data_IF_482713155779
#
_entry.id   IF_482713155779
#
_cell.length_a   1.000
_cell.length_b   1.000
_cell.length_c   1.000
_cell.angle_alpha   90.00
_cell.angle_beta   90.00
_cell.angle_gamma   90.00
#
_symmetry.space_group_name_H-M   'P 1'
#
loop_
_entity.id
_entity.type
_entity.pdbx_description
1 polymer ?
#
# COMPACT_ATOMS: atom_id res chain seq x y z
N UNK A 1 4.88 33.17 -38.01
CA UNK A 1 4.15 32.90 -37.45
C UNK A 1 5.28 31.86 -36.24
N UNK A 2 5.24 30.40 -36.78
CA UNK A 2 5.25 29.49 -36.26
C UNK A 2 6.77 28.94 -35.66
N UNK A 3 7.64 29.98 -36.20
CA UNK A 3 9.55 29.60 -35.90
C UNK A 3 9.44 30.70 -34.63
N UNK A 4 8.96 31.49 -34.22
CA UNK A 4 9.05 32.37 -33.10
C UNK A 4 8.42 32.26 -31.97
N UNK A 5 7.59 31.36 -32.08
CA UNK A 5 6.69 30.07 -31.14
C UNK A 5 7.22 29.00 -30.46
N UNK A 6 8.46 28.41 -31.52
CA UNK A 6 9.11 27.60 -31.36
C UNK A 6 10.18 28.03 -30.90
N UNK A 7 10.82 28.82 -31.04
CA UNK A 7 11.76 29.61 -30.08
C UNK A 7 11.61 29.90 -28.81
N UNK A 8 10.74 30.59 -28.33
CA UNK A 8 10.53 31.04 -27.34
C UNK A 8 10.16 29.56 -26.11
N UNK A 9 9.07 28.61 -26.97
CA UNK A 9 8.76 27.44 -25.76
C UNK A 9 10.37 27.10 -25.78
N UNK A 10 11.14 26.75 -26.77
CA UNK A 10 12.61 26.36 -26.71
C UNK A 10 13.32 26.96 -25.81
N UNK A 11 13.06 28.07 -25.49
CA UNK A 11 14.31 29.23 -24.80
C UNK A 11 13.57 28.94 -23.11
N UNK A 12 12.13 29.02 -23.28
CA UNK A 12 11.41 28.61 -22.03
C UNK A 12 12.15 27.22 -21.17
N UNK A 13 12.38 25.74 -21.76
CA UNK A 13 12.31 24.84 -21.28
C UNK A 13 13.93 24.91 -20.77
N UNK A 14 14.75 25.39 -21.71
CA UNK A 14 15.92 25.71 -21.35
C UNK A 14 16.50 26.51 -19.98
N UNK A 15 15.40 27.31 -19.54
CA UNK A 15 15.43 28.20 -18.65
C UNK A 15 15.04 27.71 -17.52
N UNK A 16 13.96 27.03 -17.75
CA UNK A 16 13.49 25.62 -16.93
C UNK A 16 14.58 24.31 -16.17
N UNK A 17 15.02 24.20 -17.27
CA UNK A 17 16.20 23.33 -17.06
C UNK A 17 17.60 23.55 -16.35
N UNK A 18 17.72 24.46 -16.71
CA UNK A 18 18.77 25.54 -16.13
C UNK A 18 18.38 25.92 -14.81
N UNK A 19 17.09 26.16 -13.96
CA UNK A 19 16.71 26.89 -13.11
C UNK A 19 16.92 25.34 -12.25
N UNK A 20 16.17 24.21 -12.51
CA UNK A 20 15.90 23.02 -12.26
C UNK A 20 17.75 22.63 -11.67
N UNK A 21 18.50 22.94 -12.54
CA UNK A 21 19.86 22.47 -12.28
C UNK A 21 21.03 23.18 -10.94
N UNK A 22 20.67 24.94 -11.14
CA UNK A 22 20.90 25.27 -10.16
C UNK A 22 20.52 25.33 -9.21
N UNK A 23 19.72 25.10 -8.59
CA UNK A 23 19.04 24.46 -7.29
C UNK A 23 19.75 22.91 -6.81
N UNK A 24 19.99 22.42 -7.98
CA UNK A 24 21.08 20.97 -7.79
C UNK A 24 22.66 21.51 -6.87
N UNK A 25 23.04 22.68 -7.51
CA UNK A 25 24.17 23.00 -7.62
C UNK A 25 24.90 23.48 -6.57
N UNK A 26 23.72 24.11 -5.62
CA UNK A 26 24.09 24.55 -4.29
C UNK A 26 24.56 23.37 -3.22
N UNK A 27 24.70 22.27 -3.28
CA UNK A 27 25.26 21.11 -2.43
C UNK A 27 27.02 21.11 -2.70
N UNK A 28 27.39 22.11 -4.04
CA UNK A 28 28.87 22.02 -4.36
C UNK A 28 29.28 22.98 -4.63
N UNK A 29 29.31 24.32 -3.37
CA UNK A 29 30.63 25.09 -3.12
C UNK A 29 31.07 24.75 -2.10
N UNK A 30 31.75 24.20 -2.67
CA UNK A 30 33.45 23.92 -1.73
C UNK A 30 34.80 24.54 -2.25
N UNK A 31 34.78 25.49 -1.53
CA UNK A 31 35.67 26.70 -2.31
C UNK A 31 36.79 25.68 -3.18
N UNK A 32 37.03 26.10 -4.71
CA UNK A 32 38.08 26.26 -5.46
C UNK A 32 39.64 26.24 -5.01
N UNK A 33 40.17 25.48 -3.81
CA UNK A 33 41.53 25.37 -3.60
C UNK A 33 41.62 24.71 -5.05
N UNK A 34 42.45 25.11 -5.94
CA UNK A 34 43.12 24.02 -7.13
C UNK A 34 44.48 23.19 -6.45
N UNK A 35 44.22 22.14 -5.64
CA UNK A 35 45.57 21.44 -5.42
C UNK A 35 45.23 20.62 -6.43
N UNK A 36 46.69 20.87 -7.44
CA UNK A 36 47.35 19.52 -8.65
C UNK A 36 48.01 18.82 -7.75
N UNK A 37 46.67 17.36 -7.58
CA UNK A 37 47.39 16.45 -6.97
C UNK A 37 46.98 15.35 -7.61
N UNK A 38 47.49 14.44 -8.43
CA UNK A 38 47.36 13.33 -9.11
C UNK A 38 46.34 12.22 -7.88
N UNK A 39 47.37 12.13 -6.87
CA UNK A 39 46.33 10.65 -5.77
C UNK A 39 44.76 11.81 -4.99
N UNK A 40 43.87 12.82 -5.53
CA UNK A 40 43.23 12.58 -5.04
C UNK A 40 41.86 11.61 -5.49
N UNK A 41 42.10 11.29 -7.00
CA UNK A 41 41.53 10.29 -7.73
C UNK A 41 41.30 8.95 -7.72
N UNK A 42 42.07 8.75 -6.10
CA UNK A 42 42.05 7.51 -5.87
C UNK A 42 41.32 7.16 -4.03
N UNK A 43 40.92 8.01 -3.70
CA UNK A 43 40.01 8.65 -2.75
C UNK A 43 38.38 8.41 -2.56
N UNK A 44 37.76 8.47 -4.03
CA UNK A 44 36.67 8.32 -4.09
C UNK A 44 35.74 7.31 -3.37
N UNK A 45 35.40 6.39 -2.37
CA UNK A 45 34.95 5.63 -1.82
C UNK A 45 33.34 5.82 -1.55
N UNK A 46 32.23 4.79 -2.84
CA UNK A 46 31.32 4.98 -2.76
C UNK A 46 30.41 3.69 -1.61
N UNK A 47 29.29 4.15 -1.13
CA UNK A 47 28.54 2.56 -0.47
C UNK A 47 27.76 1.94 -1.08
N UNK A 48 27.14 1.11 -0.83
CA UNK A 48 25.69 0.85 -0.98
C UNK A 48 24.51 0.13 0.56
N UNK A 49 23.81 -0.16 0.28
CA UNK A 49 22.68 -0.47 0.95
C UNK A 49 21.69 -1.38 0.33
N UNK A 50 21.43 -2.57 0.90
CA UNK A 50 20.22 -3.23 0.43
C UNK A 50 19.16 -2.57 1.23
N UNK A 51 18.55 -1.98 0.75
CA UNK A 51 17.16 -0.98 0.72
C UNK A 51 16.13 -2.29 1.45
N UNK A 52 16.20 -3.51 0.63
CA UNK A 52 14.75 -4.33 1.00
C UNK A 52 15.18 -4.93 2.40
N UNK A 53 17.01 -4.93 2.82
CA UNK A 53 17.08 -5.87 4.08
C UNK A 53 16.75 -4.59 5.33
N UNK A 54 17.21 -3.39 5.05
CA UNK A 54 16.54 -2.18 5.81
C UNK A 54 15.00 -1.69 6.07
N UNK A 55 14.50 -1.95 5.30
CA UNK A 55 13.08 -2.02 5.39
C UNK A 55 12.56 -3.22 5.90
N UNK A 56 12.75 -4.43 4.84
CA UNK A 56 12.40 -5.41 6.32
C UNK A 56 12.78 -5.66 7.74
N UNK A 57 13.67 -5.57 8.30
CA UNK A 57 14.20 -5.01 9.23
C UNK A 57 13.93 -3.92 10.53
N UNK A 58 13.19 -2.81 9.82
CA UNK A 58 13.01 -1.91 10.17
C UNK A 58 12.34 -1.96 11.06
N UNK A 59 12.40 -1.62 13.19
CA UNK A 59 11.41 -1.76 13.58
C UNK A 59 10.16 -1.69 13.69
N UNK A 60 9.62 -0.46 12.87
CA UNK A 60 8.14 -0.44 12.34
C UNK A 60 7.74 -1.08 11.28
N UNK A 61 8.56 -1.83 10.74
CA UNK A 61 7.89 -2.37 9.96
C UNK A 61 7.29 -4.18 10.37
N UNK A 62 7.26 -3.88 11.39
CA UNK A 62 6.31 -5.27 12.33
C UNK A 62 4.98 -4.58 12.52
N UNK A 63 4.71 -3.58 12.23
CA UNK A 63 3.42 -3.09 12.38
C UNK A 63 2.48 -3.48 10.87
N UNK A 64 3.24 -3.73 9.92
CA UNK A 64 2.49 -3.89 8.75
C UNK A 64 2.19 -5.21 8.25
N UNK A 65 0.63 -5.15 8.08
CA UNK A 65 -0.18 -6.26 7.86
C UNK A 65 -0.09 -6.34 6.24
N UNK A 66 0.28 -7.33 5.93
CA UNK A 66 0.25 -8.39 4.74
C UNK A 66 -1.21 -8.26 4.12
N UNK A 67 -2.03 -9.03 5.14
CA UNK A 67 -3.26 -9.60 4.60
C UNK A 67 -4.19 -8.21 4.40
N UNK A 68 -3.81 -7.38 5.12
CA UNK A 68 -4.62 -5.71 4.83
C UNK A 68 -4.03 -5.08 4.01
N UNK A 69 -3.32 -5.32 3.98
CA UNK A 69 -1.95 -4.18 2.84
C UNK A 69 -2.02 -2.60 3.24
N UNK A 70 -1.84 -2.75 4.70
CA UNK A 70 -1.87 -1.36 5.70
C UNK A 70 -1.25 -1.27 6.77
N UNK A 71 -1.02 -0.67 7.58
CA UNK A 71 -0.01 -0.82 9.08
C UNK A 71 -1.41 -0.83 10.15
N UNK A 72 -0.71 -1.76 10.58
CA UNK A 72 -1.45 -1.38 12.34
C UNK A 72 -1.19 -0.30 13.31
N UNK A 73 -2.17 0.41 13.12
CA UNK A 73 -2.07 1.22 14.90
C UNK A 73 -0.43 1.41 15.37
N UNK A 74 0.59 1.96 15.88
CA UNK A 74 1.12 1.65 16.60
C UNK A 74 1.46 1.99 18.03
N UNK A 75 1.54 1.28 18.69
CA UNK A 75 1.01 1.47 20.72
C UNK A 75 1.75 2.65 21.05
N UNK A 76 1.36 3.31 21.60
CA UNK A 76 1.61 4.41 22.20
C UNK A 76 2.60 4.34 23.51
N UNK A 77 3.66 4.41 23.53
CA UNK A 77 4.59 4.97 24.39
C UNK A 77 5.56 3.57 24.81
N UNK A 78 6.84 3.60 25.83
CA UNK A 78 7.28 2.66 25.57
C UNK A 78 7.79 1.54 26.53
N UNK A 79 7.32 0.24 25.66
CA UNK A 79 8.06 -1.13 25.69
C UNK A 79 8.20 -1.64 27.29
N UNK A 80 7.57 -1.48 27.96
CA UNK A 80 6.98 -2.59 29.51
C UNK A 80 6.41 -3.80 28.63
N UNK A 81 6.59 -4.95 28.87
CA UNK A 81 5.84 -6.15 28.04
C UNK A 81 4.12 -5.83 28.70
N UNK A 82 4.39 -5.55 29.75
CA UNK A 82 2.88 -4.91 30.76
C UNK A 82 2.15 -3.61 30.29
N UNK A 83 2.86 -3.16 29.22
CA UNK A 83 2.25 -1.90 28.97
C UNK A 83 1.43 -2.30 27.43
N UNK A 84 2.37 -2.90 26.92
CA UNK A 84 2.43 -3.48 25.35
C UNK A 84 0.78 -4.31 25.84
N UNK A 85 0.77 -5.40 26.64
CA UNK A 85 0.13 -6.40 26.76
C UNK A 85 -1.53 -5.77 27.40
N UNK A 86 -1.26 -4.57 28.10
CA UNK A 86 -2.43 -3.80 28.94
C UNK A 86 -2.76 -2.77 27.35
N UNK A 87 -2.22 -2.54 26.46
CA UNK A 87 -2.71 -1.63 24.78
C UNK A 87 -3.62 -2.67 24.48
N UNK A 88 -2.84 -3.90 24.21
CA UNK A 88 -3.24 -4.74 23.03
C UNK A 88 -5.38 -4.93 23.78
N UNK A 89 -4.94 -5.68 25.31
CA UNK A 89 -6.07 -5.92 25.61
C UNK A 89 -6.98 -4.75 25.78
N UNK A 90 -6.54 -3.56 25.65
CA UNK A 90 -7.73 -2.72 25.58
C UNK A 90 -8.19 -2.39 24.14
N UNK A 91 -7.36 -2.33 23.48
CA UNK A 91 -7.59 -2.52 22.17
C UNK A 91 -8.85 -3.73 21.76
N UNK A 92 -8.55 -4.48 21.92
CA UNK A 92 -9.02 -6.16 21.73
C UNK A 92 -10.63 -6.14 22.24
N UNK A 93 -10.95 -5.30 23.43
CA UNK A 93 -11.92 -5.23 24.21
C UNK A 93 -13.07 -3.90 23.39
N UNK A 94 -12.05 -3.10 22.98
CA UNK A 94 -13.28 -1.77 22.28
C UNK A 94 -13.18 -2.65 20.95
N UNK A 95 -12.74 -3.16 20.17
CA UNK A 95 -12.90 -4.09 18.64
C UNK A 95 -14.11 -4.82 18.85
N UNK A 96 -14.23 -5.88 20.18
CA UNK A 96 -14.99 -6.39 20.69
C UNK A 96 -16.38 -5.96 20.72
N UNK A 97 -16.89 -4.72 21.52
CA UNK A 97 -17.77 -3.87 21.90
C UNK A 97 -18.40 -3.11 20.13
N UNK A 98 -17.55 -2.70 19.51
CA UNK A 98 -17.63 -2.36 18.73
C UNK A 98 -17.96 -3.23 17.10
N UNK A 99 -17.65 -4.09 17.35
CA UNK A 99 -18.23 -5.49 16.25
C UNK A 99 -18.93 -5.80 16.95
N UNK A 100 -19.86 -5.67 17.99
CA UNK A 100 -20.96 -6.07 18.28
C UNK A 100 -22.33 -5.31 17.57
N UNK A 101 -21.70 -3.92 18.20
CA UNK A 101 -22.39 -2.68 17.23
C UNK A 101 -22.44 -2.50 15.37
N UNK A 102 -21.22 -2.36 15.26
CA UNK A 102 -21.20 -2.98 14.04
C UNK A 102 -22.16 -3.74 13.06
N UNK A 103 -22.09 -5.45 13.36
CA UNK A 103 -22.72 -6.56 13.05
C UNK A 103 -24.38 -6.09 13.14
N UNK A 104 -24.70 -5.36 14.51
CA UNK A 104 -25.99 -4.79 13.98
C UNK A 104 -26.26 -3.69 12.84
N UNK A 105 -25.97 -2.82 12.83
CA UNK A 105 -25.62 -1.79 11.76
C UNK A 105 -25.87 -2.33 10.93
N UNK A 106 -24.68 -2.66 10.05
CA UNK A 106 -24.76 -4.29 8.78
C UNK A 106 -25.48 -4.82 8.90
N UNK A 107 -26.11 -5.43 9.37
CA UNK A 107 -27.53 -6.00 9.36
C UNK A 107 -28.48 -5.09 9.20
N UNK A 108 -28.73 -4.29 9.67
CA UNK A 108 -29.74 -3.30 9.19
C UNK A 108 -30.01 -2.46 8.04
N UNK A 109 -28.76 -2.09 7.99
CA UNK A 109 -28.63 -1.57 6.12
C UNK A 109 -28.73 -2.27 5.32
N UNK A 110 -27.97 -3.77 5.45
CA UNK A 110 -28.29 -4.79 4.65
C UNK A 110 -29.81 -5.46 3.96
N UNK A 111 -30.69 -5.17 5.21
CA UNK A 111 -31.89 -5.42 4.95
C UNK A 111 -32.60 -4.42 4.48
N UNK A 112 -32.39 -2.95 4.88
CA UNK A 112 -32.95 -1.79 4.01
C UNK A 112 -32.43 -2.10 2.54
N UNK A 113 -31.28 -2.30 1.98
CA UNK A 113 -30.95 -2.86 0.68
C UNK A 113 -31.64 -3.55 0.57
N UNK A 114 -31.67 -4.84 0.80
CA UNK A 114 -32.65 -6.27 -0.01
C UNK A 114 -34.33 -5.50 -0.15
N UNK A 115 -34.92 -4.23 1.09
CA UNK A 115 -35.96 -4.20 0.65
C UNK A 115 -36.08 -2.99 -0.58
N UNK A 116 -35.03 -2.81 -0.66
CA UNK A 116 -34.96 -1.32 -2.14
C UNK A 116 -34.33 -1.97 -3.67
N UNK A 117 -34.13 -3.34 -3.19
CA UNK A 117 -34.13 -4.48 -4.17
C UNK A 117 -35.33 -4.82 -4.50
N UNK A 118 -35.97 -5.33 -3.76
CA UNK A 118 -37.34 -6.34 -3.68
C UNK A 118 -38.42 -4.98 -4.17
N UNK A 119 -38.09 -3.84 -4.07
CA UNK A 119 -38.72 -2.33 -4.48
C UNK A 119 -38.57 -2.57 -6.06
N UNK A 120 -37.42 -2.24 -6.69
CA UNK A 120 -36.85 -2.08 -7.79
C UNK A 120 -36.96 -3.53 -8.70
N UNK A 121 -36.95 -4.50 -8.17
CA UNK A 121 -38.16 -5.88 -8.79
C UNK A 121 -39.44 -6.14 -9.11
N UNK A 122 -40.23 -5.44 -7.84
CA UNK A 122 -41.54 -4.92 -7.92
C UNK A 122 -41.88 -4.24 -9.39
N UNK A 123 -40.97 -2.59 -9.44
CA UNK A 123 -41.46 -1.70 -10.26
C UNK A 123 -40.75 -2.72 -12.00
N UNK A 124 -40.25 -3.63 -11.85
CA UNK A 124 -39.51 -4.02 -12.98
C UNK A 124 -41.28 -5.37 -13.45
N UNK A 125 -41.31 -5.74 -12.77
CA UNK A 125 -42.70 -6.88 -12.89
C UNK A 125 -44.03 -6.10 -12.98
N UNK A 126 -44.01 -4.85 -12.40
CA UNK A 126 -45.52 -4.05 -12.77
C UNK A 126 -44.90 -3.72 -14.03
N UNK A 127 -44.23 -2.54 -14.62
CA UNK A 127 -44.08 -2.41 -15.83
C UNK A 127 -43.69 -3.54 -17.16
N UNK A 128 -43.41 -4.61 -16.99
CA UNK A 128 -43.75 -5.78 -17.66
C UNK A 128 -44.98 -5.87 -17.60
N UNK A 129 -46.05 -6.07 -16.39
CA UNK A 129 -46.87 -6.15 -16.59
C UNK A 129 -48.26 -5.35 -17.34
N UNK A 130 -47.76 -4.20 -17.41
CA UNK A 130 -48.23 -2.93 -18.05
C UNK A 130 -48.18 -2.77 -19.42
N UNK A 131 -46.47 -2.74 -20.27
CA UNK A 131 -46.54 -3.37 -21.59
C UNK A 131 -46.69 -4.39 -21.88
N UNK A 132 -47.34 -5.64 -21.19
CA UNK A 132 -47.99 -6.74 -21.50
C UNK A 132 -49.59 -6.09 -21.46
N UNK A 133 -50.31 -5.71 -20.97
CA UNK A 133 -51.83 -5.35 -21.33
C UNK A 133 -51.51 -4.09 -22.72
N UNK A 134 -50.73 -3.30 -22.45
CA UNK A 134 -50.77 -2.56 -23.48
C UNK A 134 -50.31 -2.98 -25.09
N UNK A 135 -49.79 -3.92 -25.20
CA UNK A 135 -49.52 -5.04 -26.27
C UNK A 135 -50.81 -5.92 -26.89
N UNK A 136 -51.35 -6.02 -25.84
CA UNK A 136 -52.38 -6.72 -25.68
C UNK A 136 -53.58 -5.81 -26.27
N UNK A 137 -53.97 -4.75 -25.72
CA UNK A 137 -54.81 -3.95 -26.29
C UNK A 137 -54.72 -3.30 -27.43
N UNK A 138 -53.27 -3.13 -27.93
CA UNK A 138 -52.72 -2.66 -29.32
C UNK A 138 -53.17 -3.37 -30.15
N UNK A 139 -52.84 -4.65 -30.33
CA UNK A 139 -53.20 -5.49 -31.14
C UNK A 139 -54.75 -6.07 -31.40
N UNK A 140 -55.78 -6.11 -30.52
CA UNK A 140 -56.98 -5.91 -30.25
C UNK A 140 -57.57 -4.84 -30.98
N UNK A 141 -57.15 -3.93 -31.09
CA UNK A 141 -57.41 -2.08 -31.51
C UNK A 141 -57.28 -2.51 -33.03
N UNK A 142 -56.22 -2.61 -32.83
CA UNK A 142 -55.10 -2.60 -34.41
C UNK A 142 -56.19 -3.56 -35.44
N UNK A 143 -56.74 -4.41 -35.11
CA UNK A 143 -56.98 -5.01 -36.20
C UNK A 143 -58.69 -5.06 -36.71
N UNK A 144 -58.93 -4.03 -35.53
CA UNK A 144 -60.63 -3.42 -36.08
C UNK A 144 -60.27 -2.19 -36.50
N UNK A 145 -59.30 -1.80 -37.29
CA UNK A 145 -59.13 -0.51 -37.89
C UNK A 145 -59.15 -0.87 -39.46
N UNK A 146 -59.78 -0.27 -40.35
CA UNK A 146 -59.72 -0.48 -41.89
C UNK A 146 -58.94 0.72 -42.43
N UNK A 147 -58.77 1.86 -41.40
CA UNK A 147 -58.78 3.10 -42.64
C UNK A 147 -56.48 3.25 -42.09
N UNK A 148 -56.29 3.45 -43.08
CA UNK A 148 -54.36 3.69 -43.00
C UNK A 148 -54.02 4.90 -42.03
N UNK A 149 -54.43 5.93 -41.84
CA UNK A 149 -54.41 7.08 -41.26
C UNK A 149 -54.72 7.18 -39.86
N UNK A 150 -56.02 6.23 -39.73
CA UNK A 150 -55.99 5.67 -38.09
C UNK A 150 -55.53 4.76 -37.51
N UNK A 151 -54.93 4.06 -38.36
CA UNK A 151 -53.57 2.87 -37.70
C UNK A 151 -52.39 3.80 -37.93
N UNK A 152 -52.08 4.61 -38.46
CA UNK A 152 -50.58 5.02 -38.11
C UNK A 152 -50.53 5.69 -37.01
N UNK A 153 -51.80 6.47 -36.76
CA UNK A 153 -51.93 7.74 -35.31
C UNK A 153 -52.34 6.82 -34.01
N UNK A 154 -52.88 5.88 -34.29
CA UNK A 154 -53.09 4.65 -33.39
C UNK A 154 -51.38 3.82 -32.59
N UNK A 155 -50.59 3.89 -34.29
CA UNK A 155 -49.35 3.21 -33.77
C UNK A 155 -48.33 4.28 -33.24
N UNK A 156 -48.44 5.56 -33.58
CA UNK A 156 -47.28 6.69 -32.34
C UNK A 156 -48.34 6.58 -31.22
N UNK A 157 -49.68 6.63 -30.92
CA UNK A 157 -49.75 6.70 -29.42
C UNK A 157 -49.58 5.54 -28.91
N UNK A 158 -49.78 4.32 -29.15
CA UNK A 158 -48.81 3.41 -28.70
C UNK A 158 -47.25 3.06 -28.49
N UNK A 159 -46.47 3.55 -29.17
CA UNK A 159 -45.23 3.64 -29.06
C UNK A 159 -44.82 4.82 -28.14
N UNK A 160 -46.12 6.18 -28.15
CA UNK A 160 -45.84 6.80 -27.15
C UNK A 160 -45.67 6.49 -25.48
N UNK A 161 -47.03 5.79 -25.34
CA UNK A 161 -47.54 5.39 -24.35
C UNK A 161 -46.07 4.36 -23.64
N UNK A 162 -45.69 3.32 -24.68
CA UNK A 162 -44.25 2.64 -24.06
C UNK A 162 -43.60 3.68 -23.80
N UNK A 163 -43.54 4.27 -24.51
CA UNK A 163 -41.58 5.49 -24.19
C UNK A 163 -41.95 6.47 -23.21
N UNK A 164 -43.12 6.49 -22.51
CA UNK A 164 -43.55 6.93 -21.42
C UNK A 164 -43.31 6.08 -20.13
N UNK A 165 -43.64 4.88 -20.24
CA UNK A 165 -43.75 3.74 -18.78
C UNK A 165 -41.93 3.56 -19.24
N UNK A 166 -41.41 3.48 -19.84
CA UNK A 166 -40.15 2.87 -19.88
C UNK A 166 -39.54 3.94 -19.50
N UNK A 167 -39.85 5.61 -19.27
CA UNK A 167 -39.33 6.81 -19.21
C UNK A 167 -39.49 6.71 -16.97
N UNK A 168 -40.86 7.11 -16.84
CA UNK A 168 -41.13 6.64 -15.43
C UNK A 168 -40.36 5.42 -14.82
N UNK A 169 -40.20 4.12 -15.73
CA UNK A 169 -39.40 3.33 -14.77
C UNK A 169 -37.88 3.80 -14.54
N UNK A 170 -37.23 4.57 -15.38
CA UNK A 170 -36.16 4.16 -15.74
C UNK A 170 -35.77 5.65 -14.14
N UNK A 171 -36.71 6.71 -14.21
CA UNK A 171 -36.33 7.38 -13.66
C UNK A 171 -37.10 7.55 -12.36
N UNK A 172 -37.67 6.08 -11.89
CA UNK A 172 -38.10 6.07 -10.58
C UNK A 172 -37.08 4.45 -9.92
N UNK A 173 -36.18 3.74 -11.05
CA UNK A 173 -35.13 2.73 -11.05
C UNK A 173 -34.11 3.80 -10.51
N UNK A 174 -34.04 5.14 -11.12
CA UNK A 174 -32.72 5.40 -10.62
C UNK A 174 -32.63 6.27 -9.48
N UNK A 175 -34.22 6.53 -8.77
CA UNK A 175 -33.97 7.37 -7.39
C UNK A 175 -33.38 6.06 -6.50
N UNK A 176 -34.08 5.07 -6.87
CA UNK A 176 -33.72 3.94 -5.76
C UNK A 176 -32.41 3.14 -6.18
N UNK A 177 -31.84 3.39 -6.81
CA UNK A 177 -30.35 3.04 -6.82
C UNK A 177 -29.15 3.70 -6.40
N UNK A 178 -29.63 4.88 -6.52
CA UNK A 178 -29.04 6.49 -5.72
C UNK A 178 -29.26 6.01 -4.12
N UNK A 179 -30.30 5.37 -3.33
CA UNK A 179 -30.89 5.53 -2.51
C UNK A 179 -29.44 4.30 -2.01
N UNK A 180 -29.84 3.04 -2.56
CA UNK A 180 -29.25 1.35 -2.29
C UNK A 180 -27.58 2.45 -2.42
N UNK A 181 -27.11 2.83 -3.43
CA UNK A 181 -25.41 3.51 -2.88
C UNK A 181 -25.17 4.07 -1.89
N UNK A 182 -26.00 4.88 -1.37
CA UNK A 182 -26.02 5.91 -0.21
C UNK A 182 -26.13 4.71 0.81
N UNK A 183 -26.89 4.01 0.50
CA UNK A 183 -26.76 2.66 1.62
C UNK A 183 -25.10 1.98 2.12
N UNK A 184 -24.67 1.34 0.37
CA UNK A 184 -23.46 1.06 0.53
C UNK A 184 -22.80 1.63 1.07
N UNK A 185 -22.96 3.12 0.66
CA UNK A 185 -21.66 4.09 1.42
C UNK A 185 -21.58 3.79 2.91
N UNK A 186 -22.66 3.87 3.06
CA UNK A 186 -22.86 4.16 4.84
C UNK A 186 -22.39 2.75 5.59
N UNK A 187 -23.05 1.46 5.40
CA UNK A 187 -22.15 0.40 5.44
C UNK A 187 -20.85 0.34 5.16
N UNK A 188 -20.07 0.43 4.12
CA UNK A 188 -19.04 0.33 4.01
C UNK A 188 -18.04 1.73 5.45
N UNK A 189 -18.57 2.58 5.30
CA UNK A 189 -17.93 3.89 6.57
C UNK A 189 -18.29 3.05 7.74
N UNK A 190 -19.44 2.17 7.95
CA UNK A 190 -19.11 1.90 8.99
C UNK A 190 -18.55 0.51 9.23
N UNK A 191 -18.37 -0.39 8.71
CA UNK A 191 -17.51 -1.76 8.02
C UNK A 191 -15.91 -0.76 8.82
N UNK A 192 -15.57 0.42 8.02
CA UNK A 192 -14.26 0.60 8.38
C UNK A 192 -14.02 1.62 9.35
N UNK A 193 -15.17 1.92 10.22
CA UNK A 193 -15.07 2.57 11.42
C UNK A 193 -14.15 1.32 12.04
N UNK A 194 -14.69 0.35 12.53
CA UNK A 194 -14.24 -0.99 13.39
C UNK A 194 -12.64 -1.13 12.80
N UNK A 195 -12.40 -1.39 11.65
CA UNK A 195 -10.81 -1.23 11.18
C UNK A 195 -9.55 -0.53 11.97
N UNK A 196 -10.66 1.12 12.37
CA UNK A 196 -9.32 2.06 12.82
C UNK A 196 -9.29 1.40 14.10
N UNK A 197 -9.78 0.83 15.15
CA UNK A 197 -9.37 0.87 16.17
C UNK A 197 -7.74 0.41 16.19
N UNK A 198 -7.72 -1.05 15.22
CA UNK A 198 -6.23 -2.01 14.98
C UNK A 198 -5.18 -1.21 14.03
N UNK A 199 -6.24 -0.31 12.90
CA UNK A 199 -5.78 -0.34 11.60
C UNK A 199 -5.25 1.54 11.26
N UNK A 200 -4.48 1.86 10.92
CA UNK A 200 -4.38 3.42 10.01
C UNK A 200 -4.94 3.17 8.73
N UNK A 201 -5.44 4.16 8.56
CA UNK A 201 -6.56 4.38 7.19
C UNK A 201 -5.41 4.61 6.15
N UNK A 202 -5.77 4.20 4.81
CA UNK A 202 -5.25 4.27 3.47
C UNK A 202 -3.57 5.25 3.69
N UNK A 203 -3.95 7.10 3.93
CA UNK A 203 -3.53 8.02 4.06
C UNK A 203 -2.55 8.04 5.16
N UNK A 204 -3.11 7.63 6.49
CA UNK A 204 -1.93 7.41 7.58
C UNK A 204 -1.27 6.30 7.19
N UNK A 205 -1.78 5.21 7.19
CA UNK A 205 -0.54 4.10 6.49
C UNK A 205 0.59 4.43 5.45
N UNK A 206 0.27 5.24 4.45
CA UNK A 206 1.12 5.84 3.41
C UNK A 206 1.91 6.90 4.37
N UNK A 207 1.54 7.93 4.88
CA UNK A 207 2.43 8.81 5.87
C UNK A 207 3.21 7.83 6.95
N UNK A 208 2.75 7.32 7.76
CA UNK A 208 3.49 6.00 8.58
C UNK A 208 4.79 5.55 8.17
N UNK A 209 4.51 4.73 6.44
CA UNK A 209 5.43 4.59 5.56
C UNK A 209 6.92 5.40 5.21
N UNK A 210 6.23 6.40 4.62
CA UNK A 210 6.85 7.57 4.23
C UNK A 210 7.78 8.02 5.69
N UNK A 211 7.38 8.10 6.50
CA UNK A 211 8.25 8.39 7.90
C UNK A 211 9.36 7.28 8.13
N UNK A 212 9.42 5.73 8.22
CA UNK A 212 10.10 4.53 8.02
C UNK A 212 10.99 5.23 6.55
N UNK A 213 10.86 5.23 5.92
CA UNK A 213 11.82 5.79 4.77
C UNK A 213 12.40 6.82 4.94
N UNK A 214 12.00 8.29 5.40
CA UNK A 214 12.71 8.96 6.14
C UNK A 214 13.39 8.64 7.65
N UNK A 215 13.47 7.83 8.35
CA UNK A 215 14.21 7.41 8.91
C UNK A 215 15.35 6.69 8.62
N UNK A 216 15.21 5.60 7.81
CA UNK A 216 16.27 4.49 6.49
C UNK A 216 17.13 5.63 6.15
N UNK A 217 16.53 7.00 5.24
CA UNK A 217 17.36 7.95 4.68
C UNK A 217 18.09 8.80 5.72
N UNK A 218 17.73 9.17 6.82
CA UNK A 218 18.61 9.87 7.78
C UNK A 218 19.81 9.10 7.69
N UNK A 219 19.38 8.01 8.51
CA UNK A 219 20.34 6.82 9.23
C UNK A 219 21.37 6.51 7.90
N UNK A 220 21.23 6.17 6.57
CA UNK A 220 21.92 6.32 5.75
C UNK A 220 22.97 7.44 5.51
N UNK A 221 22.34 8.40 5.27
CA UNK A 221 23.42 9.75 5.39
C UNK A 221 24.56 9.88 6.68
N UNK A 222 23.74 9.79 7.93
CA UNK A 222 25.21 9.55 9.20
C UNK A 222 26.06 8.61 8.84
N UNK A 223 25.61 6.88 8.27
CA UNK A 223 26.37 6.30 8.24
C UNK A 223 27.13 6.41 7.02
N UNK A 224 27.41 7.08 5.88
CA UNK A 224 27.67 7.65 4.81
C UNK A 224 28.93 8.46 5.31
N UNK A 225 27.82 10.18 6.11
CA UNK A 225 28.97 10.81 6.89
C UNK A 225 30.34 10.00 7.23
N UNK A 226 30.10 9.16 8.39
CA UNK A 226 30.86 8.89 9.13
C UNK A 226 31.97 8.20 8.80
N UNK A 227 31.81 7.19 7.34
CA UNK A 227 32.91 6.62 6.37
C UNK A 227 33.17 7.14 5.37
N UNK A 228 32.87 8.58 5.30
CA UNK A 228 33.48 9.72 3.82
C UNK A 228 33.17 9.34 3.05
N UNK A 229 31.64 8.34 3.18
CA UNK A 229 31.18 8.18 1.45
C UNK A 229 30.35 9.31 0.75
N UNK A 230 30.79 9.53 0.18
CA UNK A 230 30.10 10.89 -0.11
C UNK A 230 28.51 10.45 -1.63
N UNK A 231 28.74 8.99 -1.81
CA UNK A 231 27.20 8.55 -2.38
C UNK A 231 26.96 6.80 -2.02
N UNK A 232 25.83 6.79 -1.96
CA UNK A 232 25.43 5.62 -1.98
C UNK A 232 24.20 4.74 -2.70
N UNK A 233 24.35 3.40 -3.20
CA UNK A 233 23.87 2.68 -3.86
C UNK A 233 22.89 1.89 -3.09
N UNK A 234 21.34 1.82 -4.06
CA UNK A 234 20.74 1.00 -3.42
C UNK A 234 20.91 -0.64 -4.43
N UNK A 235 21.63 -1.21 -3.53
CA UNK A 235 21.92 -2.82 -3.74
C UNK A 235 20.76 -3.38 -5.01
N UNK A 236 19.26 -3.13 -4.25
CA UNK A 236 18.53 -4.07 -5.18
C UNK A 236 17.76 -3.16 -5.95
N UNK A 237 18.28 -2.21 -6.58
CA UNK A 237 17.78 -1.41 -8.27
C UNK A 237 17.89 -2.32 -9.49
N UNK A 238 19.16 -3.28 -9.26
CA UNK A 238 19.39 -3.89 -10.40
C UNK A 238 18.90 -5.37 -10.76
N UNK A 239 18.48 -6.13 -9.75
CA UNK A 239 17.98 -7.39 -9.93
C UNK A 239 16.54 -7.50 -9.99
N UNK A 240 15.81 -6.61 -9.78
CA UNK A 240 13.88 -7.30 -9.49
C UNK A 240 13.27 -6.80 -10.98
N UNK A 241 13.88 -6.11 -11.39
CA UNK A 241 13.02 -5.44 -12.90
C UNK A 241 13.72 -5.82 -14.03
N UNK A 242 13.32 -6.56 -14.84
CA UNK A 242 12.78 -6.63 -16.47
C UNK A 242 12.40 -5.21 -16.88
N UNK A 243 12.84 -4.53 -17.62
CA UNK A 243 11.72 -3.54 -18.80
C UNK A 243 10.05 -3.55 -18.59
N UNK A 244 10.01 -5.06 -19.30
CA UNK A 244 8.80 -5.47 -19.49
C UNK A 244 8.17 -5.70 -18.33
N UNK A 245 8.53 -5.55 -17.12
CA UNK A 245 7.87 -5.98 -15.66
C UNK A 245 7.31 -4.31 -15.52
N UNK A 246 7.87 -3.69 -15.85
CA UNK A 246 7.46 -2.19 -15.03
C UNK A 246 6.64 -1.34 -15.80
N UNK A 247 6.49 -1.88 -17.43
CA UNK A 247 5.10 -1.50 -18.06
C UNK A 247 3.89 -1.76 -17.50
N UNK A 248 3.86 -3.06 -17.46
CA UNK A 248 2.50 -3.81 -17.18
C UNK A 248 2.36 -3.55 -15.67
N UNK A 249 2.60 -2.77 -14.71
CA UNK A 249 2.44 -2.35 -13.08
C UNK A 249 2.13 -0.91 -13.28
N UNK A 250 2.36 -0.30 -13.93
CA UNK A 250 1.33 1.00 -14.63
C UNK A 250 -0.19 0.91 -14.97
N UNK A 251 -0.86 -0.34 -15.29
CA UNK A 251 -1.84 -0.67 -15.43
C UNK A 251 -3.28 -1.18 -14.17
N UNK A 252 -2.41 -1.23 -12.82
CA UNK A 252 -3.06 -0.98 -11.97
C UNK A 252 -3.50 0.02 -11.59
N UNK A 253 -4.43 0.57 -12.65
CA UNK A 253 -5.09 2.09 -11.80
C UNK A 253 -5.63 1.18 -10.53
N UNK A 254 -5.78 1.92 -9.26
CA UNK A 254 -6.37 1.77 -8.15
C UNK A 254 -7.72 0.69 -8.18
N UNK A 255 -8.26 -0.42 -8.32
CA UNK A 255 -9.44 -0.96 -7.75
C UNK A 255 -10.28 0.14 -6.68
N UNK A 256 -11.02 1.01 -7.09
CA UNK A 256 -12.24 1.66 -6.97
C UNK A 256 -12.11 0.33 -5.69
N UNK A 257 -12.46 1.11 -4.35
CA UNK A 257 -13.07 0.78 -2.76
C UNK A 257 -14.09 -0.36 -3.19
N UNK A 258 -13.48 -1.31 -3.39
CA UNK A 258 -14.55 -2.63 -3.57
C UNK A 258 -15.28 -2.53 -2.28
N UNK A 259 -16.53 -2.69 -1.98
CA UNK A 259 -16.93 -2.89 -0.98
C UNK A 259 -17.12 -3.54 0.05
N UNK A 260 -16.36 -3.73 0.85
CA UNK A 260 -15.75 -4.55 1.87
C UNK A 260 -17.30 -4.69 2.62
N UNK A 261 -17.91 -5.81 2.08
CA UNK A 261 -19.00 -6.36 2.72
C UNK A 261 -18.53 -7.41 4.36
N UNK A 262 -17.24 -7.61 4.70
CA UNK A 262 -17.09 -8.17 5.99
C UNK A 262 -16.22 -7.42 6.90
N UNK A 263 -16.29 -7.69 8.13
CA UNK A 263 -15.89 -6.89 8.94
C UNK A 263 -14.35 -7.44 9.08
N UNK A 264 -13.39 -6.67 8.74
CA UNK A 264 -11.99 -7.13 8.78
C UNK A 264 -11.41 -7.72 10.13
N UNK A 265 -10.56 -8.95 9.87
CA UNK A 265 -10.27 -9.35 11.12
C UNK A 265 -9.82 -8.46 12.08
N UNK A 266 -9.61 -8.94 13.39
CA UNK A 266 -8.96 -8.17 14.58
C UNK A 266 -7.29 -8.50 14.14
N UNK A 267 -6.21 -7.44 14.50
CA UNK A 267 -5.08 -7.39 14.63
C UNK A 267 -4.55 -8.39 14.88
N UNK A 268 -3.30 -9.25 14.13
CA UNK A 268 -2.80 -10.47 15.17
C UNK A 268 -1.63 -9.38 15.16
N UNK A 269 -1.46 -9.17 16.94
CA UNK A 269 -0.24 -9.04 17.55
C UNK A 269 0.71 -9.42 17.72
N UNK A 270 0.76 -10.78 17.75
CA UNK A 270 1.37 -12.26 17.74
C UNK A 270 3.03 -11.71 17.42
N UNK A 271 3.53 -11.88 16.68
CA UNK A 271 4.43 -11.18 16.22
C UNK A 271 5.21 -10.06 16.90
N UNK A 272 4.09 -9.32 17.27
CA UNK A 272 5.27 -8.16 17.96
C UNK A 272 5.20 -8.41 19.29
N UNK A 273 4.76 -9.23 20.08
CA UNK A 273 4.83 -9.60 21.76
C UNK A 273 6.52 -10.16 21.85
N UNK A 274 6.76 -11.00 20.54
CA UNK A 274 8.50 -11.58 20.69
C UNK A 274 9.65 -10.48 20.84
N UNK A 275 9.22 -9.50 20.61
CA UNK A 275 10.35 -8.13 20.41
C UNK A 275 10.62 -7.39 21.83
N UNK A 276 9.70 -7.52 22.53
CA UNK A 276 9.98 -6.99 24.25
C UNK A 276 10.62 -7.72 24.88
N UNK A 277 11.08 -8.87 25.04
CA UNK A 277 11.79 -9.42 26.39
C UNK A 277 13.38 -9.62 25.90
N UNK A 278 14.04 -9.01 26.42
CA UNK A 278 16.16 -9.78 26.47
C UNK A 278 16.05 -10.75 27.13
N UNK A 279 17.39 -11.78 27.28
CA UNK A 279 17.16 -12.41 28.35
C UNK A 279 17.75 -11.47 29.66
N UNK A 280 17.33 -12.05 30.82
CA UNK A 280 17.80 -11.27 32.45
C UNK A 280 19.37 -12.22 32.40
N UNK A 281 20.20 -11.43 33.52
CA UNK A 281 21.44 -12.16 33.94
C UNK A 281 20.72 -12.92 34.75
N UNK A 282 19.61 -13.31 35.63
CA UNK A 282 19.13 -14.67 35.98
C UNK A 282 19.00 -15.67 35.27
N UNK A 283 19.05 -15.71 34.05
CA UNK A 283 18.40 -16.44 33.05
C UNK A 283 19.99 -17.81 33.07
N UNK A 284 19.35 -18.49 32.51
CA UNK A 284 20.60 -20.01 32.24
C UNK A 284 20.84 -19.90 31.33
N UNK A 285 22.26 -20.52 30.92
CA UNK A 285 23.02 -20.40 29.87
C UNK A 285 22.58 -20.73 28.64
N UNK A 286 21.40 -21.98 28.74
CA UNK A 286 20.35 -22.67 27.98
C UNK A 286 19.48 -21.65 27.37
N UNK A 287 19.18 -21.18 28.35
CA UNK A 287 17.86 -20.53 27.81
C UNK A 287 18.13 -18.99 27.06
N UNK A 288 19.40 -18.10 27.56
CA UNK A 288 20.47 -17.48 26.84
C UNK A 288 20.48 -17.90 25.52
N UNK A 289 20.79 -19.67 25.17
CA UNK A 289 21.25 -19.39 23.48
C UNK A 289 20.08 -19.94 23.05
N UNK A 290 18.90 -20.41 23.50
CA UNK A 290 18.15 -20.97 22.85
C UNK A 290 17.39 -19.46 22.74
N UNK A 291 17.29 -18.14 22.86
CA UNK A 291 17.23 -16.31 22.61
C UNK A 291 17.86 -16.22 21.98
N UNK A 292 18.98 -16.76 21.47
CA UNK A 292 19.96 -16.24 20.35
C UNK A 292 19.46 -16.89 19.36
N UNK A 293 19.26 -18.44 19.35
CA UNK A 293 19.21 -18.84 17.95
C UNK A 293 17.90 -18.71 17.75
N UNK A 294 16.87 -17.76 18.50
CA UNK A 294 15.54 -17.46 17.69
C UNK A 294 15.93 -16.83 17.19
N UNK A 295 16.40 -15.58 17.87
CA UNK A 295 17.10 -14.09 16.97
C UNK A 295 17.39 -14.30 15.51
N UNK A 296 18.35 -15.08 15.66
CA UNK A 296 19.24 -15.84 14.38
C UNK A 296 17.81 -16.84 13.70
N UNK A 297 17.16 -17.37 13.36
CA UNK A 297 16.42 -17.96 13.03
C UNK A 297 15.17 -16.72 12.19
N UNK A 298 14.54 -16.00 13.25
CA UNK A 298 14.08 -14.76 12.84
C UNK A 298 14.30 -13.86 11.58
N UNK A 299 15.78 -13.58 11.61
CA UNK A 299 16.46 -13.26 10.59
C UNK A 299 16.67 -13.54 9.78
N UNK A 300 16.75 -15.04 9.84
CA UNK A 300 16.93 -15.72 8.34
C UNK A 300 15.48 -15.52 7.84
N UNK A 301 14.11 -15.59 8.26
CA UNK A 301 13.10 -15.62 7.88
C UNK A 301 12.86 -14.39 6.99
N UNK A 302 13.12 -13.09 8.10
CA UNK A 302 13.08 -11.70 7.36
C UNK A 302 14.18 -11.67 6.14
N UNK A 303 15.27 -11.70 6.21
CA UNK A 303 15.77 -11.75 4.95
C UNK A 303 15.42 -12.83 3.93
N UNK A 304 15.07 -13.47 3.82
CA UNK A 304 14.31 -14.26 2.86
C UNK A 304 12.57 -13.66 2.76
N UNK A 305 12.24 -13.16 3.27
CA UNK A 305 10.91 -12.12 2.75
C UNK A 305 11.19 -11.10 2.27
N UNK A 306 12.47 -10.35 2.46
CA UNK A 306 13.18 -9.37 2.03
C UNK A 306 12.65 -8.99 0.44
N UNK A 307 12.55 -10.01 -0.22
CA UNK A 307 12.14 -10.25 -1.80
C UNK A 307 10.60 -9.74 -2.20
N UNK A 308 10.24 -10.14 -1.52
CA UNK A 308 8.42 -10.22 -1.19
C UNK A 308 8.25 -8.45 -0.82
N UNK A 309 8.97 -8.65 0.45
CA UNK A 309 8.51 -6.95 0.80
C UNK A 309 9.04 -5.82 -0.60
N UNK A 310 10.12 -5.95 -1.07
CA UNK A 310 10.75 -5.29 -1.89
C UNK A 310 9.89 -4.82 -3.23
N UNK A 311 9.16 -6.23 -3.71
CA UNK A 311 8.40 -6.18 -4.78
C UNK A 311 6.88 -5.44 -4.26
N UNK A 312 6.40 -5.67 -2.92
CA UNK A 312 5.28 -5.12 -2.61
C UNK A 312 5.33 -3.47 -2.57
N UNK A 313 6.68 -2.89 -2.28
CA UNK A 313 6.96 -1.57 -1.96
C UNK A 313 8.06 -0.84 -3.16
N UNK A 314 7.91 -2.11 -4.32
CA UNK A 314 8.74 -1.46 -5.43
C UNK A 314 7.11 -0.58 -6.36
N UNK A 315 6.13 -0.91 -6.03
CA UNK A 315 4.88 -0.46 -6.49
C UNK A 315 4.74 1.60 -6.02
N UNK A 316 5.55 1.64 -5.35
CA UNK A 316 5.55 2.73 -4.55
C UNK A 316 6.82 3.88 -4.82
N UNK A 317 7.56 2.99 -5.90
CA UNK A 317 8.56 4.02 -6.41
C UNK A 317 9.98 3.77 -5.75
N UNK A 318 9.66 3.47 -4.40
CA UNK A 318 10.73 3.58 -3.21
C UNK A 318 11.90 2.89 -3.83
N UNK A 319 12.00 1.66 -4.79
CA UNK A 319 13.41 0.76 -5.23
C UNK A 319 13.96 1.68 -6.53
N UNK A 320 13.60 2.52 -7.19
CA UNK A 320 13.83 3.45 -8.01
C UNK A 320 13.92 4.57 -8.12
N UNK A 321 14.45 5.09 -6.06
CA UNK A 321 15.38 6.46 -6.13
C UNK A 321 16.95 5.79 -6.55
N UNK A 322 17.41 6.05 -7.64
CA UNK A 322 18.73 6.23 -8.36
C UNK A 322 19.41 6.66 -7.53
N UNK A 323 20.72 6.66 -6.69
CA UNK A 323 22.04 7.64 -6.68
C UNK A 323 22.96 6.36 -7.08
N UNK A 324 24.49 7.26 -7.71
CA UNK A 324 25.00 6.33 -8.40
C UNK A 324 26.42 6.23 -7.94
N UNK A 325 27.38 6.00 -7.96
CA UNK A 325 27.90 4.57 -8.42
C UNK A 325 29.21 3.78 -7.38
N UNK A 326 28.53 2.53 -7.36
CA UNK A 326 30.00 1.21 -6.12
C UNK A 326 31.08 1.51 -5.36
N UNK A 327 30.70 0.68 -3.96
CA UNK A 327 31.72 0.65 -2.96
C UNK A 327 31.64 -0.15 -1.64
N UNK A 328 31.40 0.39 -0.74
CA UNK A 328 31.31 -0.75 0.97
C UNK A 328 29.60 -0.77 1.23
N UNK A 329 29.71 -1.70 1.72
CA UNK A 329 28.50 -1.96 2.38
C UNK A 329 27.91 -1.09 3.25
N UNK A 330 27.00 -0.53 3.35
CA UNK A 330 26.17 -0.13 4.60
C UNK A 330 25.18 -0.52 5.63
N UNK A 331 24.68 -1.63 4.46
CA UNK A 331 23.74 -1.88 5.28
C UNK A 331 23.72 -2.03 6.81
N UNK A 332 24.44 -2.93 7.08
CA UNK A 332 24.40 -3.67 8.54
C UNK A 332 24.52 -2.17 9.74
N UNK A 333 25.24 -1.62 9.21
CA UNK A 333 25.88 -0.28 10.26
C UNK A 333 25.01 0.95 10.48
N UNK A 334 24.39 1.07 9.08
CA UNK A 334 22.69 1.69 8.96
C UNK A 334 21.44 1.16 9.89
N UNK A 335 21.57 -0.51 9.66
CA UNK A 335 20.68 -1.13 10.34
C UNK A 335 21.10 -1.06 11.87
N UNK A 336 21.86 -1.17 12.65
CA UNK A 336 22.79 -1.00 13.83
C UNK A 336 22.17 0.53 14.79
N UNK A 337 22.10 1.40 13.91
CA UNK A 337 21.59 3.05 13.90
C UNK A 337 20.16 2.90 13.91
N UNK A 338 19.55 2.47 13.55
CA UNK A 338 18.03 1.88 13.30
C UNK A 338 17.53 1.65 14.78
N UNK A 339 18.51 0.37 14.85
CA UNK A 339 17.60 -0.50 15.69
C UNK A 339 18.00 0.04 17.56
N UNK A 340 19.37 1.06 17.36
CA UNK A 340 19.45 1.81 18.71
C UNK A 340 18.45 2.99 18.88
N UNK A 341 18.08 3.57 17.66
CA UNK A 341 17.20 4.39 17.95
C UNK A 341 15.81 4.53 18.51
N UNK A 342 15.34 3.15 17.81
CA UNK A 342 14.30 2.74 18.31
C UNK A 342 14.32 1.73 19.80
N UNK A 343 15.44 1.69 19.96
CA UNK A 343 15.41 1.06 21.49
C UNK A 343 15.11 -0.43 21.53
N UNK A 344 15.46 -0.93 20.53
CA UNK A 344 15.75 -2.28 20.48
C UNK A 344 16.54 -2.60 20.83
N UNK A 345 16.99 -3.84 21.78
CA UNK A 345 17.24 -4.55 23.31
C UNK A 345 18.91 -4.71 22.74
N UNK A 346 19.67 -4.40 23.28
CA UNK A 346 21.09 -4.06 23.42
C UNK A 346 22.12 -5.46 22.81
N UNK A 347 21.14 -6.75 23.25
CA UNK A 347 21.89 -7.92 22.98
C UNK A 347 21.57 -8.55 21.57
N UNK A 348 20.14 -7.98 21.30
CA UNK A 348 19.71 -8.30 20.17
C UNK A 348 20.31 -7.69 18.90
N UNK A 349 20.84 -6.43 19.27
CA UNK A 349 21.48 -5.12 18.03
C UNK A 349 22.76 -6.12 17.59
N UNK A 350 23.93 -6.45 18.27
CA UNK A 350 24.96 -7.17 17.70
C UNK A 350 24.59 -8.92 17.10
N UNK A 351 23.60 -9.36 17.76
CA UNK A 351 23.46 -10.50 17.14
C UNK A 351 22.71 -10.04 15.39
N UNK A 352 21.61 -9.53 15.08
CA UNK A 352 21.03 -9.35 14.16
C UNK A 352 22.09 -8.32 13.19
N UNK A 353 22.94 -7.90 13.81
CA UNK A 353 23.73 -6.99 12.60
C UNK A 353 25.15 -8.25 12.38
N UNK A 354 25.41 -8.99 12.59
CA UNK A 354 26.43 -10.10 12.90
C UNK A 354 25.76 -10.93 11.87
N UNK A 355 24.64 -11.35 12.03
CA UNK A 355 23.56 -12.42 11.43
C UNK A 355 23.16 -12.08 10.18
N UNK A 356 22.93 -10.46 9.74
CA UNK A 356 22.92 -9.84 8.73
C UNK A 356 23.88 -9.49 7.79
N UNK A 357 25.36 -9.43 8.46
CA UNK A 357 26.61 -9.21 7.76
C UNK A 357 26.97 -10.76 6.83
N UNK A 358 26.96 -11.70 8.17
CA UNK A 358 26.78 -13.11 7.38
C UNK A 358 25.57 -13.48 6.79
N UNK A 359 24.92 -13.47 6.56
CA UNK A 359 24.13 -13.58 4.75
C UNK A 359 24.23 -12.50 3.96
N UNK A 360 24.24 -11.61 3.86
CA UNK A 360 25.20 -10.43 2.64
C UNK A 360 25.95 -11.36 2.04
N UNK A 361 26.89 -11.52 2.81
CA UNK A 361 28.27 -12.11 2.62
C UNK A 361 28.18 -13.67 2.09
N UNK A 362 27.71 -13.85 2.14
CA UNK A 362 26.91 -15.73 1.58
C UNK A 362 26.75 -15.88 0.73
N UNK A 363 25.84 -14.54 0.18
CA UNK A 363 25.08 -14.16 -0.73
C UNK A 363 26.34 -13.60 -2.15
N UNK A 364 27.26 -12.86 -1.63
CA UNK A 364 27.68 -12.77 -2.58
C UNK A 364 28.77 -13.95 -3.08
N UNK A 365 28.73 -15.40 -2.57
CA UNK A 365 29.39 -16.40 -3.41
C UNK A 365 28.34 -17.15 -3.78
N UNK A 366 27.34 -16.74 -4.31
CA UNK A 366 26.16 -17.41 -5.05
C UNK A 366 26.10 -17.25 -6.12
N UNK A 367 27.16 -17.91 -7.31
CA UNK A 367 27.20 -17.97 -8.86
C UNK A 367 25.69 -18.69 -9.01
N UNK A 368 24.31 -18.95 -8.48
CA UNK A 368 23.44 -20.25 -8.88
C UNK A 368 22.15 -19.08 -8.73
N UNK A 369 21.75 -18.79 -9.83
CA UNK A 369 20.33 -18.85 -9.80
C UNK A 369 19.11 -20.08 -9.38
N UNK A 370 18.79 -19.71 -8.19
CA UNK A 370 17.70 -20.43 -7.44
C UNK A 370 16.52 -20.21 -8.22
N UNK A 371 16.59 -21.35 -9.42
CA UNK A 371 15.51 -21.60 -10.62
C UNK A 371 14.82 -22.66 -9.90
N UNK A 372 13.43 -22.01 -9.11
CA UNK A 372 12.24 -22.89 -8.61
C UNK A 372 11.79 -23.48 -9.66
N UNK A 373 12.06 -25.05 -9.69
CA UNK A 373 11.34 -25.33 -11.00
C UNK A 373 9.61 -25.05 -11.19
N UNK A 374 9.34 -24.67 -11.65
CA UNK A 374 7.45 -24.86 -12.05
C UNK A 374 7.40 -26.30 -11.96
N UNK A 375 6.22 -26.70 -10.98
CA UNK A 375 5.35 -27.37 -10.85
C UNK A 375 5.95 -29.10 -10.46
N UNK A 376 5.07 -29.39 -9.15
CA UNK A 376 5.22 -30.42 -8.70
C UNK A 376 4.03 -30.35 -7.91
#
# INVERSE_FOLDING_TARGET
MNLLKKLTVFTLILIVFNSFSLQYTLAAERKKETSKDPSAANDFKIGYADMAALLAFHPLMQYYSYDANIFIRPLKGGISKEEFLKQIRERQEKYKILKENTELEVNKLQREIDALEAEINKLRVKVSREQGLANQKYSEDYTKLSDENTRKTRTAEYHSHLSKLDRDYYDEKKKLDEQKDKKYAAMNEVIMKISEVDYLNDVDSRNFFNSILDDIDAALKETAEEKKIPVILNSNYISMFTPTEMIVQNNFENPVSTIQTNIPPMANYSYLIDNTDGPSDQMATNEINAKKDYVKSECLKLINKRIEIARLFARYQVLNKMVVYGGADLTADTLEKILKKHGVAEFKIPLIVETLKGLLNSRQNVNEPVITSPHQ
#
